data_IF_541585008382
#
_entry.id   IF_541585008382
#
_cell.length_a   1.000
_cell.length_b   1.000
_cell.length_c   1.000
_cell.angle_alpha   90.00
_cell.angle_beta   90.00
_cell.angle_gamma   90.00
#
_symmetry.space_group_name_H-M   'P 1'
#
loop_
_entity.id
_entity.type
_entity.pdbx_description
1 polymer ?
#
# COMPACT_ATOMS: atom_id res chain seq x y z
N UNK A 1 -13.97 10.56 -12.03
CA UNK A 1 -13.82 9.82 -11.39
C UNK A 1 -14.55 9.70 -10.19
N UNK A 2 -15.07 8.58 -9.88
CA UNK A 2 -15.96 7.82 -8.54
C UNK A 2 -15.27 7.28 -7.77
N UNK A 3 -14.66 7.78 -6.21
CA UNK A 3 -13.93 7.43 -6.10
C UNK A 3 -14.50 6.02 -4.55
N UNK A 4 -14.12 5.13 -4.66
CA UNK A 4 -14.86 4.26 -4.00
C UNK A 4 -15.02 4.42 -2.05
N UNK A 5 -14.41 5.50 -1.49
CA UNK A 5 -14.55 5.76 0.12
C UNK A 5 -14.85 4.36 0.86
N UNK A 6 -14.07 3.82 0.58
CA UNK A 6 -13.80 2.26 1.72
C UNK A 6 -11.89 2.49 1.66
N UNK A 7 -11.94 2.64 3.28
CA UNK A 7 -10.68 2.50 3.49
C UNK A 7 -9.85 1.36 3.10
N UNK A 8 -10.71 0.03 3.65
CA UNK A 8 -9.91 -1.66 3.25
C UNK A 8 -10.05 -1.54 1.93
N UNK A 9 -10.60 -1.16 0.51
CA UNK A 9 -10.53 -1.49 -0.84
C UNK A 9 -9.18 -0.34 -0.91
N UNK A 10 -8.69 0.87 -0.52
CA UNK A 10 -7.47 1.75 -1.10
C UNK A 10 -6.85 0.74 -0.43
N UNK A 11 -6.49 0.11 0.86
CA UNK A 11 -5.24 -0.54 1.47
C UNK A 11 -4.96 -1.57 0.76
N UNK A 12 -6.24 -2.33 0.11
CA UNK A 12 -6.33 -3.46 -0.99
C UNK A 12 -4.99 -3.43 -2.16
N UNK A 13 -5.58 -2.34 -2.70
CA UNK A 13 -5.27 -1.72 -3.72
C UNK A 13 -3.42 -1.09 -3.69
N UNK A 14 -3.15 -0.62 -2.76
CA UNK A 14 -1.91 0.01 -2.73
C UNK A 14 -1.04 -1.36 -2.15
N UNK A 15 -1.03 -2.41 -1.40
CA UNK A 15 -0.76 -3.71 -0.83
C UNK A 15 -0.82 -4.29 -2.51
N UNK A 16 -1.41 -4.36 -3.49
CA UNK A 16 -1.53 -4.86 -4.60
C UNK A 16 -0.83 -4.53 -5.73
N UNK A 17 -0.85 -3.17 -5.68
CA UNK A 17 0.24 -2.29 -6.55
C UNK A 17 1.41 -2.05 -6.07
N UNK A 18 2.02 -1.75 -4.66
CA UNK A 18 3.45 -2.20 -4.28
C UNK A 18 3.83 -3.35 -4.36
N UNK A 19 3.39 -4.95 -4.20
CA UNK A 19 3.54 -6.43 -4.96
C UNK A 19 3.85 -6.09 -5.99
N UNK A 20 2.85 -5.84 -6.93
CA UNK A 20 3.34 -5.66 -8.36
C UNK A 20 4.64 -5.05 -8.79
N UNK A 21 4.64 -3.55 -8.26
CA UNK A 21 6.05 -2.73 -8.69
C UNK A 21 6.73 -3.51 -8.32
N UNK A 22 7.04 -3.98 -6.85
CA UNK A 22 8.29 -4.70 -6.20
C UNK A 22 8.57 -5.77 -7.38
N UNK A 23 7.25 -7.03 -7.73
CA UNK A 23 8.15 -8.28 -8.09
C UNK A 23 8.97 -7.55 -9.67
N UNK A 24 8.01 -6.60 -10.10
CA UNK A 24 8.05 -6.21 -11.86
C UNK A 24 9.87 -5.23 -11.42
N UNK A 25 10.09 -4.48 -10.83
CA UNK A 25 11.01 -3.57 -10.18
C UNK A 25 12.17 -4.37 -9.91
N UNK A 26 12.21 -4.78 -8.75
CA UNK A 26 13.20 -5.78 -8.07
C UNK A 26 13.41 -7.15 -8.86
N UNK A 27 12.62 -8.02 -8.92
CA UNK A 27 12.76 -8.89 -9.89
C UNK A 27 12.79 -8.76 -11.60
N UNK A 28 12.32 -7.77 -12.05
CA UNK A 28 13.59 -7.59 -13.51
C UNK A 28 14.82 -6.75 -13.01
N UNK A 29 14.90 -6.09 -12.16
CA UNK A 29 16.59 -5.64 -11.91
C UNK A 29 17.69 -7.33 -11.67
N UNK A 30 16.54 -8.22 -10.59
CA UNK A 30 17.73 -9.41 -10.39
C UNK A 30 17.27 -10.20 -11.51
N UNK A 31 16.65 -10.50 -12.43
CA UNK A 31 16.91 -10.91 -13.76
C UNK A 31 17.95 -10.74 -14.39
N UNK A 32 18.40 -9.13 -14.83
CA UNK A 32 19.40 -8.72 -15.46
C UNK A 32 20.91 -8.98 -15.23
N UNK A 33 21.00 -8.68 -13.74
CA UNK A 33 22.16 -8.73 -12.80
C UNK A 33 22.44 -10.57 -12.55
N UNK A 34 21.66 -10.87 -12.60
CA UNK A 34 21.90 -12.33 -12.16
C UNK A 34 22.44 -13.70 -13.81
N UNK A 35 21.66 -13.33 -15.03
CA UNK A 35 21.38 -13.76 -16.45
C UNK A 35 22.67 -12.90 -17.23
N UNK A 36 22.05 -11.39 -17.16
CA UNK A 36 23.31 -10.68 -17.85
C UNK A 36 25.10 -10.33 -17.01
N UNK A 37 24.75 -9.96 -16.17
CA UNK A 37 25.75 -9.69 -15.25
C UNK A 37 26.82 -10.36 -14.29
N UNK A 38 25.78 -11.82 -14.30
CA UNK A 38 26.79 -12.90 -13.68
C UNK A 38 26.55 -12.38 -11.74
N UNK A 39 25.77 -11.31 -11.29
CA UNK A 39 26.24 -10.53 -10.21
C UNK A 39 24.92 -11.34 -9.17
N UNK A 40 25.25 -11.87 -7.93
CA UNK A 40 24.23 -12.54 -6.71
C UNK A 40 24.36 -11.46 -5.62
N UNK A 41 25.03 -10.05 -6.03
CA UNK A 41 24.40 -9.26 -4.65
C UNK A 41 23.05 -9.05 -4.74
N UNK A 42 21.94 -8.83 -5.52
CA UNK A 42 20.75 -8.81 -5.97
C UNK A 42 20.08 -9.74 -4.84
N UNK A 43 20.48 -11.36 -4.45
CA UNK A 43 20.19 -11.87 -4.07
C UNK A 43 20.38 -11.91 -2.46
N UNK A 44 21.72 -11.46 -1.89
CA UNK A 44 22.02 -11.19 -0.54
C UNK A 44 20.44 -10.32 0.27
N UNK A 45 20.08 -11.31 1.16
CA UNK A 45 19.72 -10.75 2.25
C UNK A 45 19.48 -8.93 2.71
N UNK A 46 20.81 -7.94 2.42
CA UNK A 46 20.62 -6.74 2.48
C UNK A 46 19.87 -6.52 1.30
N UNK A 47 19.89 -6.60 0.04
CA UNK A 47 18.75 -6.19 -0.72
C UNK A 47 17.67 -6.34 -0.91
N UNK A 48 17.38 -7.68 -0.50
CA UNK A 48 15.81 -8.21 -0.46
C UNK A 48 15.24 -7.30 0.62
N UNK A 49 15.83 -7.14 2.23
CA UNK A 49 15.24 -5.79 2.85
C UNK A 49 15.05 -5.29 2.64
N UNK A 50 16.38 -4.35 1.98
CA UNK A 50 15.75 -2.71 1.08
C UNK A 50 14.89 -2.76 0.53
N UNK A 51 14.48 -3.95 -0.54
CA UNK A 51 13.27 -3.83 -1.14
C UNK A 51 11.72 -4.30 -0.62
N UNK A 52 12.13 -4.88 1.01
CA UNK A 52 11.27 -5.29 1.44
C UNK A 52 10.65 -3.50 2.27
N UNK A 53 11.61 -3.13 3.13
CA UNK A 53 11.49 -2.05 3.64
C UNK A 53 10.35 -0.94 2.48
N UNK A 54 11.34 -0.35 1.33
CA UNK A 54 10.97 0.32 0.96
C UNK A 54 9.67 -0.55 0.27
N UNK A 55 9.20 -1.52 0.27
CA UNK A 55 7.82 -2.14 -0.09
C UNK A 55 6.46 -1.78 0.80
N UNK A 56 7.18 -1.30 2.05
CA UNK A 56 6.24 -1.75 3.24
C UNK A 56 6.39 0.43 3.21
N UNK A 57 7.17 1.29 3.25
CA UNK A 57 6.72 2.09 2.84
C UNK A 57 6.22 2.69 1.62
N UNK A 58 6.41 2.39 0.50
CA UNK A 58 5.42 2.96 -0.59
C UNK A 58 4.24 2.69 -0.46
N UNK A 59 3.58 1.39 -0.45
CA UNK A 59 2.36 0.99 0.29
C UNK A 59 1.70 1.89 1.46
N UNK A 60 2.43 2.17 2.70
CA UNK A 60 2.10 3.30 3.64
C UNK A 60 1.83 4.68 2.85
N UNK A 61 2.93 4.96 1.84
CA UNK A 61 2.68 6.75 1.46
C UNK A 61 1.45 6.31 0.21
N UNK A 62 1.50 5.40 -0.52
CA UNK A 62 0.23 5.60 -1.34
C UNK A 62 -0.97 5.19 -0.90
N UNK A 63 -1.28 4.55 0.17
CA UNK A 63 -2.34 4.16 0.57
C UNK A 63 -2.34 5.87 1.58
N UNK A 64 -2.11 6.68 2.29
CA UNK A 64 -1.82 7.83 2.30
C UNK A 64 -2.49 8.98 1.54
N UNK A 65 -1.90 8.84 0.12
CA UNK A 65 -2.05 9.44 -1.02
C UNK A 65 -3.55 9.39 -1.53
N UNK A 66 -3.81 8.24 -1.51
CA UNK A 66 -5.34 8.06 -2.44
C UNK A 66 -6.94 8.37 -1.59
N UNK A 67 -6.17 8.41 -0.08
CA UNK A 67 -7.17 8.58 1.01
C UNK A 67 -7.31 10.27 1.22
N UNK A 68 -5.66 11.02 0.62
CA UNK A 68 -5.80 12.35 0.68
C UNK A 68 -6.57 12.76 -0.79
N UNK A 69 -6.29 12.09 -2.05
CA UNK A 69 -6.85 12.79 -3.23
C UNK A 69 -8.49 12.40 -2.86
N UNK A 70 -8.92 11.60 -2.17
CA UNK A 70 -10.23 11.29 -2.21
C UNK A 70 -10.68 12.27 -1.43
N UNK A 71 -10.23 12.43 -0.04
CA UNK A 71 -10.74 13.54 0.78
C UNK A 71 -10.49 15.04 -0.33
N UNK A 72 -9.93 15.48 -1.40
CA UNK A 72 -9.73 17.03 -1.85
C UNK A 72 -10.39 16.54 -3.30
N UNK A 73 -10.95 15.58 -3.49
CA UNK A 73 -11.33 15.58 -4.84
C UNK A 73 -12.68 15.02 -5.29
N UNK A 74 -12.84 13.64 -4.07
CA UNK A 74 -14.47 12.85 -3.81
C UNK A 74 -14.90 13.86 -3.65
N UNK A 75 -16.32 13.33 -4.07
CA UNK A 75 -17.69 14.08 -3.60
C UNK A 75 -18.15 13.75 -2.02
N UNK A 76 -17.41 13.00 -1.13
CA UNK A 76 -17.95 11.79 -0.25
C UNK A 76 -18.97 11.18 -0.31
N UNK A 77 -19.81 11.22 -1.53
CA UNK A 77 -20.66 10.09 -1.44
C UNK A 77 -20.24 8.69 -1.30
N UNK A 78 -19.08 8.33 -1.40
CA UNK A 78 -18.67 6.71 -1.62
C UNK A 78 -17.67 6.76 0.02
N UNK A 79 -18.01 7.51 0.51
CA UNK A 79 -17.80 7.65 2.13
C UNK A 79 -18.37 6.33 2.85
N UNK A 80 -17.94 5.26 3.43
CA UNK A 80 -18.65 4.57 4.46
C UNK A 80 -17.45 4.69 5.39
N UNK A 81 -18.47 5.01 6.67
CA UNK A 81 -17.91 5.35 8.04
C UNK A 81 -18.11 3.69 8.72
N UNK A 82 -16.67 2.94 9.09
CA UNK A 82 -16.20 1.90 9.74
C UNK A 82 -17.62 2.01 10.80
N UNK A 83 -18.16 0.70 10.96
CA UNK A 83 -19.56 0.66 12.01
C UNK A 83 -18.70 0.68 13.53
N UNK A 84 -17.81 1.94 13.88
CA UNK A 84 -17.90 1.45 15.57
C UNK A 84 -18.35 1.39 16.27
N UNK A 85 -18.91 -0.14 17.27
CA UNK A 85 -19.63 -0.22 18.23
C UNK A 85 -18.83 0.54 19.63
N UNK A 86 -19.54 1.78 19.91
CA UNK A 86 -18.83 2.34 21.03
C UNK A 86 -20.05 2.52 21.81
N UNK A 87 -19.56 1.60 23.11
CA UNK A 87 -20.16 1.67 24.57
C UNK A 87 -20.61 2.96 25.15
N UNK A 88 -21.87 3.54 24.93
CA UNK A 88 -22.21 4.65 25.46
C UNK A 88 -22.19 5.00 26.87
N UNK A 89 -21.58 5.70 27.61
CA UNK A 89 -21.35 5.74 28.88
C UNK A 89 -22.53 5.08 29.96
N UNK A 90 -23.24 4.29 30.76
CA UNK A 90 -24.54 3.98 31.33
C UNK A 90 -24.62 5.88 31.92
N UNK A 91 -26.02 5.99 31.53
CA UNK A 91 -26.62 7.10 32.13
C UNK A 91 -26.78 6.68 33.69
N UNK A 92 -26.22 7.79 34.64
CA UNK A 92 -26.53 7.90 36.03
C UNK A 92 -27.79 8.40 36.72
N UNK A 93 -28.66 7.79 36.66
CA UNK A 93 -29.94 8.47 37.30
C UNK A 93 -29.92 9.06 38.77
#
# INVERSE_FOLDING_TARGET
MKFPGNPRLYRRIAIWSTVGILVWLYGGTALIQLWWLGHTWVLKWQSILVGVLFGAWYARASYIWMMRLDARFGKGSGWSLEKKAVRLPELKD
#
